data_IF_532097400413
#
_entry.id   IF_532097400413
#
_cell.length_a   1.000
_cell.length_b   1.000
_cell.length_c   1.000
_cell.angle_alpha   90.00
_cell.angle_beta   90.00
_cell.angle_gamma   90.00
#
_symmetry.space_group_name_H-M   'P 1'
#
loop_
_entity.id
_entity.type
_entity.pdbx_description
1 polymer ?
#
# COMPACT_ATOMS: atom_id res chain seq x y z
N UNK A 1 4.89 48.11 -16.69
CA UNK A 1 4.91 49.49 -15.69
C UNK A 1 3.97 49.93 -15.03
N UNK A 2 3.87 49.83 -14.00
CA UNK A 2 3.03 50.28 -12.89
C UNK A 2 1.82 48.98 -12.55
N UNK A 3 2.07 48.32 -11.39
CA UNK A 3 1.92 49.28 -10.03
C UNK A 3 0.36 49.85 -9.55
N UNK A 4 -0.15 49.74 -8.60
CA UNK A 4 0.14 49.16 -6.62
C UNK A 4 -1.83 48.68 -6.37
N UNK A 5 -1.75 48.12 -5.23
CA UNK A 5 -1.90 48.21 -4.02
C UNK A 5 -2.20 47.23 -3.39
N UNK A 6 -1.62 46.72 -2.30
CA UNK A 6 -1.00 46.44 -0.72
C UNK A 6 -2.45 46.93 -0.23
N UNK A 7 -3.06 46.06 0.70
CA UNK A 7 -2.68 45.47 2.06
C UNK A 7 -3.14 44.64 3.10
N UNK A 8 -2.48 44.25 4.47
CA UNK A 8 -3.82 43.50 4.66
C UNK A 8 -2.91 42.43 5.83
N UNK A 9 -1.79 42.76 6.29
CA UNK A 9 -1.08 41.83 7.44
C UNK A 9 -2.05 42.31 8.61
N UNK A 10 -2.02 41.02 9.63
CA UNK A 10 -2.87 41.32 10.92
C UNK A 10 -1.69 40.52 11.71
N UNK A 11 -1.02 40.78 13.46
CA UNK A 11 -0.43 40.47 14.25
C UNK A 11 -0.63 39.51 14.78
N UNK A 12 -0.06 38.71 15.83
CA UNK A 12 -0.79 37.75 16.58
C UNK A 12 -0.50 38.31 17.83
N UNK A 13 -1.95 38.55 18.91
CA UNK A 13 -1.81 38.90 20.17
C UNK A 13 -1.41 37.86 21.15
N UNK A 14 -0.27 38.16 22.09
CA UNK A 14 -0.13 37.62 23.26
C UNK A 14 -1.03 37.12 24.08
N UNK A 15 -1.58 36.23 24.80
CA UNK A 15 -2.15 36.83 25.74
C UNK A 15 -1.04 35.96 26.93
N UNK A 16 -0.97 37.34 28.08
CA UNK A 16 -0.37 36.68 28.94
C UNK A 16 -1.61 36.41 30.40
N UNK A 17 -1.62 34.76 30.69
CA UNK A 17 -2.63 34.18 31.85
C UNK A 17 -1.79 34.39 32.69
N UNK A 18 -1.99 35.66 33.60
CA UNK A 18 -2.20 35.50 35.03
C UNK A 18 -2.48 34.53 36.09
N UNK A 19 -2.06 34.13 37.10
CA UNK A 19 -2.94 33.15 37.83
C UNK A 19 -3.56 33.51 39.15
N UNK A 20 -4.90 33.27 39.21
CA UNK A 20 -5.54 33.47 40.68
C UNK A 20 -6.15 32.16 41.06
N UNK A 21 -5.52 30.97 41.61
CA UNK A 21 -6.63 30.27 42.86
C UNK A 21 -6.35 30.24 44.15
N UNK A 22 -7.11 30.91 45.48
CA UNK A 22 -6.82 30.23 46.71
C UNK A 22 -6.94 28.90 47.25
N UNK A 23 -6.42 28.62 48.05
CA UNK A 23 -6.60 28.17 49.11
C UNK A 23 -7.68 26.78 49.02
N UNK A 24 -6.84 25.64 50.01
CA UNK A 24 -7.17 24.91 50.61
C UNK A 24 -7.62 23.45 49.96
N UNK A 25 -7.26 22.22 50.51
CA UNK A 25 -6.59 21.69 51.93
C UNK A 25 -6.56 19.93 51.65
N UNK A 26 -5.22 19.76 52.46
CA UNK A 26 -5.01 18.00 52.72
C UNK A 26 -4.33 17.38 51.30
N UNK A 27 -3.07 17.39 51.58
CA UNK A 27 -2.36 16.59 53.23
C UNK A 27 -1.67 15.33 52.58
N UNK A 28 -0.61 14.65 52.56
CA UNK A 28 0.43 13.82 52.82
C UNK A 28 1.93 13.79 52.11
N UNK A 29 3.33 14.04 53.66
CA UNK A 29 4.44 13.36 53.19
C UNK A 29 4.89 12.61 52.14
N UNK A 30 5.91 13.05 51.82
CA UNK A 30 7.61 12.38 52.01
C UNK A 30 8.65 12.76 52.19
N UNK A 31 9.49 13.40 52.89
CA UNK A 31 11.31 13.75 52.73
C UNK A 31 11.89 12.90 51.28
N UNK A 32 12.33 13.54 50.94
CA UNK A 32 13.97 13.56 51.05
C UNK A 32 14.76 15.09 50.48
N UNK A 33 15.28 16.17 50.21
CA UNK A 33 16.57 16.02 50.82
C UNK A 33 17.61 15.78 50.10
N UNK A 34 18.46 16.62 48.94
CA UNK A 34 19.53 16.96 49.96
C UNK A 34 20.68 18.77 49.04
N UNK A 35 21.06 19.54 49.44
CA UNK A 35 22.02 20.37 49.12
C UNK A 35 22.48 20.85 47.56
N UNK A 36 22.17 21.98 48.03
CA UNK A 36 22.83 22.95 47.00
C UNK A 36 24.19 23.20 47.59
N UNK A 37 25.47 23.41 47.08
CA UNK A 37 26.74 24.24 47.04
C UNK A 37 27.20 25.05 45.95
N UNK A 38 27.11 26.28 46.35
CA UNK A 38 27.82 27.73 45.17
C UNK A 38 29.71 27.01 45.71
N UNK A 39 29.20 27.19 43.98
CA UNK A 39 31.26 28.12 43.87
C UNK A 39 30.93 29.11 42.85
N UNK A 40 32.24 29.61 43.01
CA UNK A 40 32.34 31.06 42.51
C UNK A 40 33.13 31.27 41.02
N UNK A 41 32.65 32.14 39.67
CA UNK A 41 33.77 33.10 39.18
C UNK A 41 34.15 32.18 37.64
N UNK A 42 33.42 32.72 37.05
CA UNK A 42 34.28 32.77 35.49
C UNK A 42 35.36 32.48 34.67
N UNK A 43 34.39 32.20 33.26
CA UNK A 43 35.66 33.04 32.25
C UNK A 43 34.46 33.04 30.96
N UNK A 44 34.59 33.18 30.02
CA UNK A 44 33.20 33.40 28.70
C UNK A 44 33.48 32.68 27.95
N UNK A 45 32.79 32.02 27.06
CA UNK A 45 33.01 31.42 26.16
C UNK A 45 31.36 31.40 25.37
N UNK A 46 31.24 32.16 24.03
CA UNK A 46 30.14 31.73 23.07
C UNK A 46 29.37 30.39 22.65
N UNK A 47 28.04 29.97 24.18
CA UNK A 47 27.28 29.25 23.73
C UNK A 47 26.20 29.71 23.10
N UNK A 48 26.32 28.96 21.58
CA UNK A 48 25.00 28.94 20.88
C UNK A 48 24.14 28.29 21.21
N UNK A 49 22.92 28.72 21.65
CA UNK A 49 21.91 28.43 21.53
C UNK A 49 21.54 27.66 20.84
N UNK A 50 21.81 26.31 20.57
CA UNK A 50 21.20 25.39 19.52
C UNK A 50 19.48 25.27 19.83
N UNK A 51 19.00 25.59 19.07
CA UNK A 51 17.31 25.32 19.63
C UNK A 51 17.42 23.48 19.11
N UNK A 52 17.09 22.88 19.67
CA UNK A 52 16.30 21.56 19.24
C UNK A 52 14.74 21.98 18.92
N UNK A 53 14.72 21.96 17.90
CA UNK A 53 13.53 21.71 16.99
C UNK A 53 13.67 20.31 16.59
N UNK A 54 12.25 19.97 17.91
CA UNK A 54 11.56 19.13 17.82
C UNK A 54 10.72 18.78 16.46
N UNK A 55 11.33 18.16 15.37
CA UNK A 55 10.34 17.88 14.55
C UNK A 55 9.38 17.19 14.82
N UNK A 56 8.53 17.68 15.18
CA UNK A 56 6.56 16.95 15.29
C UNK A 56 6.40 16.46 13.96
N UNK A 57 6.52 15.14 14.20
CA UNK A 57 6.39 14.16 12.85
C UNK A 57 4.40 14.17 12.61
N UNK A 58 4.44 15.48 11.39
CA UNK A 58 3.41 15.60 10.90
C UNK A 58 2.78 14.43 10.36
N UNK A 59 1.38 13.44 11.69
CA UNK A 59 0.82 12.97 11.33
C UNK A 59 0.43 13.05 9.51
N UNK A 60 0.97 12.13 8.67
CA UNK A 60 0.30 12.57 7.12
C UNK A 60 -1.16 11.46 7.36
N UNK A 61 -2.06 12.80 7.03
CA UNK A 61 -3.42 12.36 7.31
C UNK A 61 -3.21 11.21 5.49
N UNK A 62 -3.98 10.23 6.21
CA UNK A 62 -4.14 9.26 5.03
C UNK A 62 -5.14 9.62 3.89
N UNK A 63 -4.69 9.92 2.08
CA UNK A 63 -5.13 10.25 1.72
C UNK A 63 -6.92 10.19 1.30
N UNK A 64 -7.53 11.10 1.22
CA UNK A 64 -9.05 11.01 1.50
C UNK A 64 -9.39 9.87 0.19
N UNK A 65 -10.35 8.92 0.63
CA UNK A 65 -10.74 7.75 -0.82
C UNK A 65 -11.68 8.42 -1.48
N UNK A 66 -11.96 10.06 -1.35
CA UNK A 66 -13.28 10.64 -2.35
C UNK A 66 -12.56 11.40 -3.13
N UNK A 67 -11.11 11.19 -3.68
CA UNK A 67 -10.14 12.36 -4.49
C UNK A 67 -10.98 11.08 -5.79
N UNK A 68 -11.84 11.67 -7.34
CA UNK A 68 -12.09 10.79 -8.30
C UNK A 68 -11.01 10.25 -9.02
N UNK A 69 -10.87 9.33 -9.04
CA UNK A 69 -9.61 8.22 -9.89
C UNK A 69 -10.39 7.97 -10.84
N UNK A 70 -9.96 7.30 -11.76
CA UNK A 70 -10.04 6.89 -13.35
C UNK A 70 -10.98 5.12 -12.38
N UNK A 71 -10.42 4.51 -12.28
CA UNK A 71 -10.56 2.90 -11.70
C UNK A 71 -11.08 3.49 -9.87
N UNK A 72 -12.70 3.78 -10.05
CA UNK A 72 -12.96 3.74 -8.74
C UNK A 72 -13.69 2.45 -8.21
N UNK A 73 -14.41 1.94 -8.98
CA UNK A 73 -15.81 0.70 -8.73
C UNK A 73 -14.97 -0.30 -9.14
N UNK A 74 -15.72 -1.43 -8.80
CA UNK A 74 -14.96 -3.17 -9.36
C UNK A 74 -15.50 -3.33 -10.85
N UNK A 75 -16.68 -2.71 -11.31
CA UNK A 75 -17.26 -2.35 -12.46
C UNK A 75 -16.10 -1.70 -13.89
N UNK A 76 -15.76 -0.65 -13.27
CA UNK A 76 -14.90 -0.24 -14.07
C UNK A 76 -13.47 -1.37 -13.87
N UNK A 77 -13.09 -1.77 -13.09
CA UNK A 77 -12.17 -2.47 -12.64
C UNK A 77 -11.99 -3.57 -13.84
N UNK A 78 -13.62 -3.82 -13.51
CA UNK A 78 -13.75 -5.52 -14.55
C UNK A 78 -13.65 -5.01 -15.86
N UNK A 79 -14.05 -3.90 -16.60
CA UNK A 79 -13.98 -3.54 -17.99
C UNK A 79 -12.49 -3.04 -18.57
N UNK A 80 -11.88 -2.55 -17.28
CA UNK A 80 -10.10 -1.94 -17.84
C UNK A 80 -9.34 -3.66 -17.78
N UNK A 81 -9.88 -4.32 -16.69
CA UNK A 81 -9.10 -6.03 -17.66
C UNK A 81 -9.74 -6.75 -18.49
N UNK A 82 -10.93 -6.45 -19.20
CA UNK A 82 -11.60 -7.28 -20.11
C UNK A 82 -11.09 -6.94 -21.15
N UNK A 83 -10.26 -5.39 -21.62
CA UNK A 83 -9.85 -4.69 -22.72
C UNK A 83 -8.05 -5.02 -22.53
N UNK A 84 -7.80 -5.10 -21.22
CA UNK A 84 -5.77 -4.76 -21.15
C UNK A 84 -5.77 -5.87 -20.87
N UNK A 85 -6.26 -7.01 -20.52
CA UNK A 85 -5.45 -8.24 -19.88
C UNK A 85 -4.77 -8.77 -21.17
N UNK A 86 -5.44 -8.62 -22.55
CA UNK A 86 -5.04 -9.15 -23.84
C UNK A 86 -3.61 -8.51 -23.72
N UNK A 87 -3.37 -7.74 -23.38
CA UNK A 87 -1.77 -6.94 -23.99
C UNK A 87 -0.90 -6.81 -22.41
N UNK A 88 -1.81 -6.82 -21.13
CA UNK A 88 -0.91 -7.05 -19.91
C UNK A 88 -0.07 -8.37 -19.50
N UNK A 89 -0.50 -9.46 -20.08
CA UNK A 89 0.25 -10.49 -19.96
C UNK A 89 1.81 -10.94 -20.82
N UNK A 90 1.35 -10.21 -22.03
CA UNK A 90 2.39 -10.32 -23.06
C UNK A 90 3.42 -9.15 -23.59
N UNK A 91 3.04 -8.17 -22.96
CA UNK A 91 3.58 -6.90 -23.42
C UNK A 91 4.17 -5.79 -21.93
N UNK A 92 3.22 -5.91 -21.11
CA UNK A 92 3.49 -5.07 -19.85
C UNK A 92 4.42 -5.82 -18.82
N UNK A 93 3.71 -7.48 -18.17
CA UNK A 93 4.52 -8.05 -17.85
C UNK A 93 5.79 -8.46 -17.76
N UNK A 94 6.73 -8.71 -19.10
CA UNK A 94 8.42 -8.68 -19.19
C UNK A 94 8.93 -7.88 -18.57
N UNK A 95 8.42 -6.38 -18.78
CA UNK A 95 8.84 -5.31 -18.44
C UNK A 95 8.70 -4.58 -17.07
N UNK A 96 7.38 -5.56 -16.57
CA UNK A 96 7.04 -4.72 -15.08
C UNK A 96 6.89 -5.41 -13.85
N UNK A 97 6.97 -6.68 -14.54
CA UNK A 97 6.35 -7.70 -13.26
C UNK A 97 7.06 -9.11 -14.20
N UNK A 98 8.40 -9.20 -13.22
CA UNK A 98 9.22 -10.02 -13.75
C UNK A 98 9.15 -11.34 -13.22
N UNK A 99 9.42 -12.64 -13.62
CA UNK A 99 9.66 -13.87 -12.48
C UNK A 99 9.85 -13.56 -11.50
N UNK A 100 11.60 -13.26 -11.75
CA UNK A 100 12.18 -13.08 -10.34
C UNK A 100 11.99 -11.92 -9.55
N UNK A 101 11.19 -10.77 -10.06
CA UNK A 101 10.41 -10.21 -8.71
C UNK A 101 9.24 -10.32 -8.34
N UNK A 102 8.19 -11.39 -9.27
CA UNK A 102 7.75 -12.17 -8.66
C UNK A 102 8.22 -12.79 -7.37
N UNK A 103 9.21 -13.83 -7.61
CA UNK A 103 9.40 -14.98 -6.61
C UNK A 103 10.47 -14.09 -5.40
N UNK A 104 10.80 -12.86 -5.48
CA UNK A 104 11.25 -12.05 -4.32
C UNK A 104 10.03 -11.58 -3.79
N UNK A 105 8.97 -11.34 -4.38
CA UNK A 105 7.66 -10.65 -3.45
C UNK A 105 7.19 -11.56 -2.47
N UNK A 106 7.19 -12.88 -3.54
CA UNK A 106 6.68 -13.91 -2.44
C UNK A 106 7.69 -14.55 -1.26
N UNK A 107 8.90 -14.25 -1.41
CA UNK A 107 9.52 -14.92 -0.31
C UNK A 107 9.58 -14.22 0.66
N UNK A 108 9.05 -13.12 1.47
CA UNK A 108 8.49 -13.05 2.89
C UNK A 108 7.22 -13.75 3.51
N UNK A 109 6.31 -14.28 2.21
CA UNK A 109 5.16 -14.83 2.46
C UNK A 109 5.61 -16.69 3.38
N UNK A 110 6.87 -16.53 3.09
CA UNK A 110 7.43 -18.15 4.08
C UNK A 110 6.74 -19.47 3.65
N UNK A 111 6.73 -19.55 2.32
CA UNK A 111 6.03 -21.11 1.67
C UNK A 111 7.17 -21.97 2.03
N UNK A 112 6.67 -22.45 2.91
CA UNK A 112 8.16 -23.71 3.52
C UNK A 112 7.58 -25.10 3.38
N UNK A 113 6.21 -25.23 3.16
CA UNK A 113 5.48 -26.77 3.39
C UNK A 113 4.54 -26.92 2.29
N UNK A 114 4.55 -27.90 1.35
CA UNK A 114 4.08 -28.44 0.78
C UNK A 114 2.70 -28.76 0.46
N UNK A 115 2.18 -28.92 1.90
CA UNK A 115 0.91 -29.10 2.74
C UNK A 115 -0.21 -27.54 2.78
N UNK A 116 0.77 -26.80 3.25
CA UNK A 116 0.35 -25.32 2.95
C UNK A 116 -1.45 -25.38 2.53
N UNK A 117 -2.47 -25.10 3.21
CA UNK A 117 -3.16 -24.40 2.65
C UNK A 117 -3.14 -22.78 2.35
N UNK A 118 -2.97 -22.51 0.85
CA UNK A 118 -2.93 -20.73 0.73
C UNK A 118 -3.73 -20.87 -0.43
N UNK A 119 -4.56 -18.66 0.00
CA UNK A 119 -5.22 -18.57 -0.66
C UNK A 119 -4.60 -17.39 -1.80
N UNK A 120 -5.00 -17.48 -3.02
CA UNK A 120 -4.22 -16.26 -4.08
C UNK A 120 -5.72 -15.23 -4.29
N UNK A 121 -5.41 -14.26 -3.63
CA UNK A 121 -6.70 -13.59 -3.43
C UNK A 121 -6.48 -12.10 -4.57
N UNK A 122 -7.47 -12.00 -5.85
CA UNK A 122 -7.09 -11.59 -7.09
C UNK A 122 -5.78 -12.02 -7.87
N UNK A 123 -6.17 -13.27 -8.05
CA UNK A 123 -5.09 -14.24 -8.67
C UNK A 123 -5.13 -14.24 -10.48
N UNK A 124 -6.48 -13.88 -10.61
CA UNK A 124 -6.11 -13.09 -11.71
C UNK A 124 -5.91 -14.53 -13.05
N UNK A 125 -4.83 -14.01 -14.09
CA UNK A 125 -4.41 -15.10 -14.68
C UNK A 125 -3.47 -16.34 -14.18
N UNK A 126 -3.24 -16.36 -12.65
CA UNK A 126 -2.36 -16.80 -12.59
C UNK A 126 -0.87 -16.57 -12.00
N UNK A 127 -0.55 -15.32 -12.60
CA UNK A 127 1.11 -15.29 -12.32
C UNK A 127 1.79 -15.47 -11.08
N UNK A 128 1.20 -15.13 -10.17
CA UNK A 128 1.38 -15.31 -9.12
C UNK A 128 1.02 -16.58 -8.11
N UNK A 129 0.21 -17.28 -8.73
CA UNK A 129 -0.02 -18.47 -8.27
C UNK A 129 1.55 -19.40 -8.91
N UNK A 130 1.57 -19.21 -10.40
CA UNK A 130 3.06 -20.14 -10.49
C UNK A 130 4.24 -19.74 -9.83
N UNK A 131 4.37 -18.71 -8.81
CA UNK A 131 5.35 -18.98 -7.80
C UNK A 131 4.88 -19.09 -6.89
N UNK A 132 3.78 -19.29 -6.45
CA UNK A 132 3.24 -19.92 -5.49
C UNK A 132 3.37 -21.86 -5.05
N UNK A 133 2.89 -22.22 -6.85
CA UNK A 133 3.16 -23.90 -6.49
C UNK A 133 4.57 -24.04 -6.92
N UNK A 134 5.59 -23.61 -6.58
CA UNK A 134 6.65 -24.04 -6.71
C UNK A 134 7.25 -24.64 -5.33
N UNK A 135 6.08 -24.21 -4.43
CA UNK A 135 6.64 -24.26 -2.76
C UNK A 135 5.79 -25.25 -2.10
N UNK A 136 4.47 -25.00 -3.24
CA UNK A 136 2.95 -25.80 -2.12
C UNK A 136 2.67 -26.44 -3.43
N UNK A 137 1.81 -27.79 -2.80
CA UNK A 137 1.06 -28.86 -3.90
C UNK A 137 -0.09 -27.73 -4.78
N UNK A 138 -0.48 -27.32 -6.05
CA UNK A 138 -0.88 -27.19 -6.77
C UNK A 138 -2.55 -27.19 -5.77
N UNK A 139 -2.70 -28.46 -5.45
CA UNK A 139 -4.40 -29.01 -4.99
C UNK A 139 -4.49 -28.39 -3.52
N UNK A 140 -3.47 -27.70 -2.81
CA UNK A 140 -3.68 -26.75 -1.72
C UNK A 140 -3.82 -25.75 -1.73
N UNK A 141 -3.94 -25.49 -3.23
CA UNK A 141 -3.33 -23.51 -3.71
C UNK A 141 -4.95 -23.27 -4.44
N UNK A 142 -5.72 -22.13 -3.27
CA UNK A 142 -6.91 -21.64 -3.71
C UNK A 142 -6.54 -20.91 -4.80
N UNK A 143 -7.42 -19.94 -6.09
CA UNK A 143 -7.32 -18.96 -7.01
C UNK A 143 -8.45 -18.22 -6.99
N UNK A 144 -8.83 -17.04 -6.24
CA UNK A 144 -10.13 -16.32 -6.29
C UNK A 144 -9.82 -15.03 -7.20
N UNK A 145 -10.40 -15.07 -8.30
CA UNK A 145 -10.88 -13.67 -8.50
C UNK A 145 -12.12 -13.08 -8.69
N UNK A 146 -12.50 -11.90 -8.98
CA UNK A 146 -13.74 -11.19 -9.63
C UNK A 146 -13.55 -11.06 -11.11
N UNK A 147 -12.83 -11.83 -12.00
CA UNK A 147 -13.04 -11.70 -13.06
C UNK A 147 -13.07 -12.99 -14.10
N UNK A 148 -14.31 -13.48 -14.33
CA UNK A 148 -14.16 -14.83 -14.93
C UNK A 148 -13.18 -14.98 -16.21
N UNK A 149 -13.29 -13.88 -16.89
CA UNK A 149 -12.10 -14.34 -18.21
C UNK A 149 -10.68 -14.19 -17.93
N UNK A 150 -10.06 -13.72 -16.45
CA UNK A 150 -9.10 -13.81 -16.14
C UNK A 150 -8.75 -15.51 -15.59
N UNK A 151 -9.66 -15.85 -15.04
CA UNK A 151 -9.63 -17.19 -14.14
C UNK A 151 -9.74 -18.53 -15.68
N UNK A 152 -10.28 -17.62 -16.59
CA UNK A 152 -10.44 -19.01 -17.93
C UNK A 152 -8.60 -19.30 -18.36
N UNK A 153 -7.72 -17.70 -18.40
CA UNK A 153 -6.90 -18.12 -18.30
C UNK A 153 -6.22 -18.94 -17.85
N UNK A 154 -5.76 -18.49 -16.69
CA UNK A 154 -5.64 -19.25 -15.47
C UNK A 154 -5.93 -20.99 -15.39
N UNK A 155 -7.09 -21.46 -15.78
CA UNK A 155 -7.05 -22.67 -16.43
C UNK A 155 -6.95 -23.47 -17.45
N UNK A 156 -5.98 -22.29 -18.28
CA UNK A 156 -5.46 -23.19 -19.06
C UNK A 156 -3.95 -23.39 -18.90
N UNK A 157 -3.76 -23.34 -17.92
CA UNK A 157 -2.15 -23.37 -17.37
C UNK A 157 -1.62 -24.50 -16.89
N UNK A 158 -0.66 -25.53 -17.33
CA UNK A 158 -0.49 -26.95 -17.02
C UNK A 158 -0.15 -27.00 -15.45
N UNK A 159 0.73 -25.94 -14.99
CA UNK A 159 0.92 -25.92 -13.62
C UNK A 159 -0.20 -25.53 -12.17
N UNK A 160 -1.38 -25.12 -13.09
CA UNK A 160 -2.61 -24.60 -12.45
C UNK A 160 -3.85 -25.78 -12.03
N UNK A 161 -3.42 -27.14 -13.35
CA UNK A 161 -4.82 -27.66 -13.22
C UNK A 161 -5.56 -28.00 -11.61
N UNK A 162 -4.82 -28.28 -10.54
CA UNK A 162 -5.20 -28.99 -9.68
C UNK A 162 -5.51 -27.67 -8.94
N UNK A 163 -5.03 -26.95 -9.01
CA UNK A 163 -5.75 -25.35 -8.34
C UNK A 163 -6.96 -25.57 -8.31
N UNK A 164 -7.51 -25.04 -7.27
CA UNK A 164 -9.05 -24.88 -6.74
C UNK A 164 -8.96 -23.20 -7.34
N UNK A 165 -9.98 -22.73 -8.66
CA UNK A 165 -10.21 -21.81 -9.08
C UNK A 165 -11.63 -21.30 -8.76
N UNK A 166 -12.30 -20.41 -8.17
CA UNK A 166 -13.21 -19.74 -7.82
C UNK A 166 -13.63 -18.08 -8.09
N UNK A 167 -14.72 -18.00 -8.63
CA UNK A 167 -14.71 -16.48 -8.59
C UNK A 167 -15.42 -16.00 -7.19
N UNK A 168 -14.67 -14.40 -7.46
CA UNK A 168 -15.31 -14.14 -5.20
C UNK A 168 -14.61 -12.82 -5.34
N UNK A 169 -15.01 -11.80 -4.12
CA UNK A 169 -15.07 -10.80 -4.05
C UNK A 169 -13.54 -11.04 -3.22
N UNK A 170 -12.65 -10.29 -3.00
CA UNK A 170 -11.71 -10.10 -1.70
C UNK A 170 -12.31 -9.12 -0.46
N UNK A 171 -13.13 -8.58 -1.05
CA UNK A 171 -13.45 -7.97 0.04
C UNK A 171 -15.15 -8.38 0.86
N UNK A 172 -15.07 -9.63 0.56
CA UNK A 172 -16.58 -10.78 0.86
C UNK A 172 -16.09 -12.37 0.59
N UNK A 173 -14.72 -12.87 1.50
CA UNK A 173 -14.45 -14.13 0.60
C UNK A 173 -15.23 -15.64 1.56
N UNK A 174 -15.01 -16.35 0.51
CA UNK A 174 -16.91 -17.52 0.58
C UNK A 174 -15.30 -18.35 1.57
N UNK A 175 -14.73 -18.01 2.50
CA UNK A 175 -13.67 -19.17 2.99
C UNK A 175 -14.61 -18.82 4.74
N UNK A 176 -14.62 -19.93 5.09
CA UNK A 176 -14.73 -20.18 6.61
C UNK A 176 -13.36 -19.02 7.58
N UNK A 177 -14.07 -18.92 8.32
CA UNK A 177 -12.69 -18.16 9.60
C UNK A 177 -11.77 -19.26 9.86
N UNK A 178 -10.45 -18.59 10.40
CA UNK A 178 -9.72 -19.50 9.96
C UNK A 178 -9.42 -20.28 9.36
N UNK A 179 -9.45 -20.80 7.64
CA UNK A 179 -9.18 -21.68 6.63
C UNK A 179 -8.14 -21.67 6.55
N UNK A 180 -7.07 -20.70 6.20
CA UNK A 180 -5.69 -21.03 5.16
C UNK A 180 -4.63 -20.51 6.20
N UNK A 181 -3.80 -21.50 5.89
CA UNK A 181 -2.25 -21.22 6.35
C UNK A 181 -1.44 -19.92 5.56
N UNK A 182 -1.85 -19.50 4.92
CA UNK A 182 -1.65 -18.05 3.63
C UNK A 182 -2.28 -17.70 2.98
N UNK A 183 -2.36 -16.34 2.98
CA UNK A 183 -3.26 -15.64 2.06
C UNK A 183 -1.83 -14.85 1.41
N UNK A 184 -2.19 -14.71 0.01
CA UNK A 184 -1.23 -13.92 -0.82
C UNK A 184 -2.45 -12.90 -1.59
N UNK A 185 -1.74 -12.11 -1.79
CA UNK A 185 -2.76 -11.37 -2.99
C UNK A 185 -1.53 -10.54 -3.55
N UNK A 186 -1.71 -9.95 -5.21
CA UNK A 186 -0.27 -9.47 -5.77
C UNK A 186 -1.17 -8.76 -7.39
N UNK A 187 -1.21 -7.45 -6.98
CA UNK A 187 -1.41 -6.63 -8.46
C UNK A 187 -3.04 -6.26 -8.14
N UNK A 188 -3.93 -6.34 -6.95
CA UNK A 188 -5.10 -6.64 -6.78
C UNK A 188 -5.78 -5.43 -6.06
N UNK A 189 -5.00 -5.28 -5.00
CA UNK A 189 -5.56 -4.65 -4.12
C UNK A 189 -5.75 -2.42 -4.64
N UNK A 190 -4.64 -2.07 -5.10
CA UNK A 190 -4.85 -0.81 -6.06
C UNK A 190 -6.33 -0.81 -6.76
N UNK A 191 -6.64 -2.10 -6.66
CA UNK A 191 -8.77 -2.09 -7.45
C UNK A 191 -9.84 -1.71 -6.57
N UNK A 192 -9.04 -2.42 -5.11
CA UNK A 192 -10.24 -2.53 -4.43
C UNK A 192 -10.54 -1.22 -3.23
N UNK A 193 -12.68 -0.96 -3.95
CA UNK A 193 -12.67 0.17 -2.96
C UNK A 193 -12.42 0.28 -1.97
N UNK A 194 -12.70 -0.64 -1.25
CA UNK A 194 -12.09 -0.40 0.41
C UNK A 194 -10.86 -1.47 1.03
N UNK A 195 -9.94 -1.31 0.46
CA UNK A 195 -8.58 -2.05 0.86
C UNK A 195 -8.64 -2.52 2.30
N UNK A 196 -9.04 -1.35 3.84
CA UNK A 196 -8.67 -1.99 4.46
C UNK A 196 -10.20 -3.44 5.20
N UNK A 197 -11.01 -3.30 4.43
CA UNK A 197 -12.49 -4.67 4.05
C UNK A 197 -11.67 -5.51 3.79
N UNK A 198 -10.64 -5.63 3.04
CA UNK A 198 -9.80 -6.87 2.32
C UNK A 198 -8.94 -6.90 3.38
N UNK A 199 -8.25 -6.14 3.79
CA UNK A 199 -7.10 -6.44 4.75
C UNK A 199 -7.64 -7.69 6.06
N UNK A 200 -9.51 -6.86 6.31
CA UNK A 200 -9.91 -7.34 7.20
C UNK A 200 -10.02 -8.86 6.81
N UNK A 201 -10.39 -9.00 5.75
CA UNK A 201 -10.77 -10.38 5.50
C UNK A 201 -10.00 -11.45 5.50
N UNK A 202 -8.29 -10.77 4.97
CA UNK A 202 -7.31 -11.53 4.58
C UNK A 202 -7.12 -12.51 6.16
N UNK A 203 -7.27 -11.27 7.20
CA UNK A 203 -6.94 -11.74 8.96
C UNK A 203 -8.29 -12.62 9.01
N UNK A 204 -9.72 -12.89 9.17
CA UNK A 204 -10.57 -13.48 9.26
C UNK A 204 -9.87 -15.24 9.24
N UNK A 205 -9.57 -14.97 7.90
CA UNK A 205 -9.51 -16.59 6.77
C UNK A 205 -8.21 -17.01 7.16
N UNK A 206 -6.96 -16.43 7.62
CA UNK A 206 -6.34 -16.84 8.20
C UNK A 206 -5.91 -17.74 9.54
N UNK A 207 -5.14 -18.49 9.39
CA UNK A 207 -5.37 -19.64 10.99
C UNK A 207 -4.60 -19.05 11.74
N UNK A 208 -4.57 -18.79 13.25
CA UNK A 208 -3.66 -18.46 14.16
C UNK A 208 -2.02 -18.62 13.59
N UNK A 209 -1.10 -18.06 13.70
CA UNK A 209 0.33 -18.07 12.86
C UNK A 209 0.17 -17.86 11.56
N UNK A 210 -0.66 -17.79 10.88
CA UNK A 210 -1.04 -17.76 9.32
C UNK A 210 -0.53 -16.33 9.02
N UNK A 211 0.18 -15.67 7.88
CA UNK A 211 0.96 -15.08 7.02
C UNK A 211 -0.36 -14.43 6.28
N UNK A 212 -0.54 -13.28 6.21
CA UNK A 212 -1.03 -13.03 5.16
C UNK A 212 0.41 -11.66 4.20
N UNK A 213 0.43 -11.67 2.76
CA UNK A 213 1.40 -11.31 2.09
C UNK A 213 0.47 -10.24 0.74
N UNK A 214 0.59 -9.44 0.96
CA UNK A 214 0.13 -8.03 0.34
C UNK A 214 1.50 -7.32 -0.96
N UNK A 215 1.19 -8.19 -1.86
CA UNK A 215 2.02 -7.29 -3.04
C UNK A 215 1.47 -6.32 -3.90
N UNK A 216 1.76 -5.05 -3.90
CA UNK A 216 1.18 -4.14 -5.03
C UNK A 216 2.44 -2.68 -4.62
N UNK A 217 1.78 -1.95 -5.83
CA UNK A 217 2.24 -0.83 -5.96
C UNK A 217 2.68 0.65 -5.00
N UNK A 218 3.67 1.34 -5.09
CA UNK A 218 3.72 2.39 -3.64
C UNK A 218 3.89 3.47 -4.49
N UNK A 219 3.30 4.60 -3.79
CA UNK A 219 3.16 6.46 -4.03
C UNK A 219 4.41 6.43 -4.46
N UNK A 220 4.05 6.86 -6.29
CA UNK A 220 5.52 7.02 -6.59
C UNK A 220 6.28 8.68 -5.58
N UNK A 221 7.60 9.14 -5.79
CA UNK A 221 8.26 10.15 -5.46
C UNK A 221 8.40 11.16 -6.41
N UNK A 222 8.71 11.55 -7.54
CA UNK A 222 8.74 12.24 -8.80
C UNK A 222 6.73 13.02 -9.07
N UNK A 223 6.73 14.30 -9.00
CA UNK A 223 6.14 15.03 -8.92
C UNK A 223 4.85 14.74 -10.54
N UNK A 224 5.77 14.33 -11.05
CA UNK A 224 5.12 13.97 -12.53
C UNK A 224 4.33 12.00 -12.70
N UNK A 225 5.09 11.74 -12.10
CA UNK A 225 4.10 10.52 -11.55
C UNK A 225 3.21 10.20 -10.40
N UNK A 226 3.16 10.58 -9.50
CA UNK A 226 2.43 11.58 -8.47
C UNK A 226 1.04 11.57 -8.80
N UNK A 227 0.99 13.00 -10.33
CA UNK A 227 -0.15 12.86 -11.25
C UNK A 227 -0.94 11.69 -12.01
N UNK A 228 0.26 11.43 -12.66
CA UNK A 228 -0.58 10.17 -12.76
C UNK A 228 -1.29 9.30 -12.38
N UNK A 229 -0.79 8.85 -11.19
CA UNK A 229 -0.58 7.62 -9.84
C UNK A 229 -2.01 8.14 -9.52
N UNK A 230 -2.56 9.73 -8.98
CA UNK A 230 -3.66 10.23 -8.55
C UNK A 230 -4.98 9.81 -9.18
N UNK A 231 -4.60 10.24 -11.07
CA UNK A 231 -5.90 10.04 -11.61
C UNK A 231 -5.86 8.59 -12.03
N UNK A 232 -5.01 7.88 -11.96
CA UNK A 232 -4.80 6.62 -12.63
C UNK A 232 -5.33 5.49 -11.77
N UNK A 233 -5.45 5.00 -10.68
CA UNK A 233 -5.97 4.10 -9.68
C UNK A 233 -4.91 4.09 -8.35
N UNK A 234 -5.59 3.32 -7.31
CA UNK A 234 -4.76 3.78 -5.61
C UNK A 234 -3.50 3.26 -6.28
N UNK A 235 -2.86 4.23 -5.55
CA UNK A 235 -0.93 3.78 -5.04
C UNK A 235 -0.91 4.11 -3.60
N UNK A 236 -0.97 3.02 -2.98
CA UNK A 236 -0.96 3.41 -1.54
C UNK A 236 1.15 4.00 -1.18
N UNK A 237 0.73 4.50 -0.05
CA UNK A 237 1.93 4.47 0.76
C UNK A 237 1.75 3.16 1.50
N UNK A 238 3.55 3.74 1.56
CA UNK A 238 4.03 2.53 2.54
C UNK A 238 3.26 2.37 3.69
N UNK A 239 3.38 3.23 4.57
CA UNK A 239 2.79 3.83 5.85
C UNK A 239 1.06 3.46 5.91
N UNK A 240 0.37 3.50 4.49
CA UNK A 240 -0.93 3.22 4.86
C UNK A 240 -1.25 1.76 4.92
N UNK A 241 -0.20 0.93 3.79
CA UNK A 241 0.02 -0.46 4.32
C UNK A 241 0.29 -0.85 5.25
N UNK A 242 1.13 -0.78 6.09
CA UNK A 242 1.01 -1.00 7.87
C UNK A 242 0.29 -0.59 8.35
N UNK A 243 -0.25 0.53 8.07
CA UNK A 243 -1.73 0.92 8.99
C UNK A 243 -2.62 -0.03 8.77
N UNK A 244 -3.01 -0.18 7.65
CA UNK A 244 -4.45 -1.07 7.53
C UNK A 244 -4.11 -2.64 8.34
N UNK A 245 -2.58 -3.33 7.65
CA UNK A 245 -2.31 -4.66 8.75
C UNK A 245 -2.59 -4.63 10.12
N UNK A 246 -2.13 -3.13 10.67
CA UNK A 246 -2.28 -2.69 12.27
C UNK A 246 -3.73 -2.87 12.69
N UNK A 247 -4.40 -1.78 12.01
CA UNK A 247 -5.84 -1.84 12.56
C UNK A 247 -6.41 -2.81 12.12
N UNK A 248 -6.14 -3.82 10.82
CA UNK A 248 -6.78 -5.07 10.85
C UNK A 248 -6.72 -6.41 11.93
N UNK A 249 -5.58 -5.51 12.92
CA UNK A 249 -4.95 -6.62 14.15
C UNK A 249 -3.59 -7.79 13.83
N UNK A 250 -2.89 -7.57 12.82
CA UNK A 250 -1.48 -8.08 12.51
C UNK A 250 -0.84 -7.73 13.39
N UNK A 251 0.12 -8.79 13.25
CA UNK A 251 1.33 -8.59 14.12
C UNK A 251 2.83 -8.80 13.19
N UNK A 252 3.70 -7.87 13.57
CA UNK A 252 5.20 -8.54 13.02
C UNK A 252 4.91 -7.75 11.56
N UNK A 253 4.22 -6.94 11.31
CA UNK A 253 3.95 -6.32 10.20
C UNK A 253 5.32 -5.88 9.76
N UNK A 254 5.87 -6.58 8.48
CA UNK A 254 7.11 -6.66 7.48
C UNK A 254 6.75 -5.81 6.28
N UNK A 255 7.56 -4.71 5.65
CA UNK A 255 7.73 -4.58 4.43
C UNK A 255 9.04 -4.48 3.63
N UNK A 256 8.85 -5.27 2.40
CA UNK A 256 10.16 -5.44 1.57
C UNK A 256 9.49 -4.62 0.45
N UNK A 257 10.68 -3.20 -0.13
CA UNK A 257 10.22 -2.98 -1.31
C UNK A 257 10.84 -3.76 -2.75
N UNK A 258 10.49 -3.83 -3.42
CA UNK A 258 10.55 -4.59 -4.78
C UNK A 258 10.55 -4.04 -6.44
N UNK A 259 11.44 -4.47 -6.84
CA UNK A 259 11.62 -3.55 -8.08
C UNK A 259 12.21 -4.96 -9.41
N UNK A 260 12.23 -4.75 -10.46
CA UNK A 260 13.16 -5.24 -11.57
C UNK A 260 14.93 -5.30 -11.34
N UNK A 261 15.30 -6.44 -11.00
CA UNK A 261 16.53 -6.35 -11.48
C UNK A 261 17.62 -5.68 -12.18
N UNK A 262 17.24 -5.56 -13.25
CA UNK A 262 17.24 -4.42 -14.22
C UNK A 262 17.55 -2.95 -13.45
N UNK A 263 16.63 -2.54 -12.39
CA UNK A 263 16.51 -1.50 -12.18
C UNK A 263 17.76 -0.48 -11.49
N UNK A 264 18.79 0.04 -11.77
CA UNK A 264 19.67 0.53 -10.99
C UNK A 264 19.04 2.36 -11.24
N UNK A 265 18.98 2.66 -10.20
CA UNK A 265 18.99 4.09 -10.03
C UNK A 265 17.55 4.45 -9.38
N UNK A 266 17.31 3.95 -7.96
CA UNK A 266 15.94 4.32 -7.05
C UNK A 266 15.93 5.46 -6.49
N UNK A 267 14.81 6.13 -6.98
CA UNK A 267 14.02 7.65 -6.10
C UNK A 267 14.42 9.11 -7.45
N UNK A 268 15.03 8.75 -7.66
CA UNK A 268 15.38 10.29 -8.77
C UNK A 268 14.17 10.51 -9.89
N UNK A 269 13.98 9.27 -10.81
CA UNK A 269 13.05 9.05 -11.47
C UNK A 269 11.50 8.44 -11.61
N UNK A 270 11.18 8.37 -10.18
CA UNK A 270 10.15 8.25 -9.67
C UNK A 270 8.85 6.94 -10.31
N UNK A 271 10.04 5.94 -11.32
CA UNK A 271 9.12 4.68 -11.64
C UNK A 271 8.77 3.92 -10.60
N UNK A 272 7.72 2.88 -10.75
CA UNK A 272 7.01 2.30 -9.41
C UNK A 272 7.90 1.27 -8.98
N UNK A 273 8.24 1.17 -7.90
CA UNK A 273 8.07 0.74 -6.61
C UNK A 273 7.53 -0.23 -6.51
N UNK A 274 7.25 -1.54 -5.92
CA UNK A 274 6.33 -2.26 -5.84
C UNK A 274 6.75 -2.56 -4.01
N UNK A 275 5.56 -2.75 -3.20
CA UNK A 275 5.97 -3.37 -2.09
C UNK A 275 5.43 -4.60 -1.67
N UNK A 276 6.24 -5.93 -1.02
CA UNK A 276 5.41 -7.26 -0.53
C UNK A 276 5.09 -6.82 1.49
N UNK A 277 4.00 -6.59 1.41
CA UNK A 277 3.54 -6.21 3.13
C UNK A 277 3.22 -7.75 3.65
N UNK A 278 3.90 -8.11 4.78
CA UNK A 278 3.58 -8.96 5.45
C UNK A 278 2.66 -8.57 6.54
N UNK A 279 2.19 -9.52 7.29
CA UNK A 279 1.85 -9.35 8.63
C UNK A 279 1.34 -10.94 9.32
N UNK A 280 1.46 -11.76 10.82
CA UNK A 280 0.90 -12.38 11.45
C UNK A 280 -0.24 -12.78 11.98
N UNK A 281 -1.35 -13.02 12.13
CA UNK A 281 -2.39 -13.99 12.93
C UNK A 281 -1.85 -13.95 14.04
N UNK A 282 -2.02 -13.27 15.18
CA UNK A 282 -2.14 -13.76 16.37
C UNK A 282 -2.84 -14.62 17.46
N UNK A 283 -4.24 -14.62 17.05
CA UNK A 283 -5.43 -14.84 17.80
C UNK A 283 -6.53 -15.19 16.58
N UNK A 284 -6.98 -16.53 17.18
CA UNK A 284 -7.93 -16.93 16.42
C UNK A 284 -9.21 -16.21 16.33
N UNK A 285 -10.28 -15.90 14.74
CA UNK A 285 -11.53 -15.40 15.08
C UNK A 285 -11.73 -14.44 14.27
N UNK A 286 -12.65 -13.26 14.13
CA UNK A 286 -12.49 -11.90 13.38
C UNK A 286 -11.23 -11.06 13.85
N UNK A 287 -11.05 -9.95 12.84
CA UNK A 287 -10.53 -9.20 13.23
C UNK A 287 -11.11 -8.28 13.98
N UNK A 288 -10.29 -7.51 15.41
CA UNK A 288 -10.72 -6.47 16.24
C UNK A 288 -11.32 -5.45 15.41
N UNK A 289 -10.91 -5.29 14.05
CA UNK A 289 -11.62 -4.29 13.68
C UNK A 289 -13.18 -3.81 13.36
N UNK A 290 -13.21 -3.41 14.13
CA UNK A 290 -14.77 -2.44 13.26
C UNK A 290 -15.21 -2.03 12.28
N UNK A 291 -15.96 -2.47 11.15
CA UNK A 291 -16.31 -1.35 9.67
C UNK A 291 -17.59 -1.61 9.83
N UNK A 292 -18.10 -0.21 9.38
CA UNK A 292 -19.12 -0.06 8.88
C UNK A 292 -20.08 -0.83 7.56
N UNK A 293 -20.86 -0.71 7.16
CA UNK A 293 -21.90 -1.73 6.19
C UNK A 293 -20.69 -1.34 5.25
N UNK A 294 -20.37 -2.02 3.58
CA UNK A 294 -19.86 -1.77 2.58
C UNK A 294 -20.60 -0.73 2.05
N UNK A 295 -19.83 0.70 1.59
CA UNK A 295 -20.28 1.37 1.34
C UNK A 295 -19.92 1.14 -0.24
N UNK A 296 -20.36 0.49 -1.14
CA UNK A 296 -20.26 0.73 -2.77
C UNK A 296 -21.88 1.06 -3.24
N UNK A 297 -21.54 2.47 -3.60
CA UNK A 297 -22.23 3.26 -4.36
C UNK A 297 -21.99 2.87 -6.05
N UNK A 298 -22.50 1.80 -6.19
CA UNK A 298 -22.57 1.12 -7.74
C UNK A 298 -24.23 1.31 -8.15
N UNK A 299 -24.93 1.76 -7.38
CA UNK A 299 -26.25 2.34 -8.16
C UNK A 299 -26.51 3.02 -9.15
N UNK A 300 -25.36 4.55 -8.35
CA UNK A 300 -25.59 6.11 -9.09
C UNK A 300 -25.21 5.72 -10.28
N UNK A 301 -26.29 5.72 -11.63
CA UNK A 301 -25.39 5.75 -12.91
C UNK A 301 -24.41 7.28 -12.73
N UNK A 302 -23.38 6.37 -13.48
CA UNK A 302 -21.72 7.99 -13.60
C UNK A 302 -22.55 8.22 -14.74
N UNK A 303 -22.44 9.63 -14.80
CA UNK A 303 -22.91 11.09 -15.74
C UNK A 303 -21.58 10.23 -17.10
N UNK A 304 -21.91 9.97 -18.33
CA UNK A 304 -21.27 10.00 -19.18
C UNK A 304 -19.76 10.70 -19.97
N UNK A 305 -20.23 11.59 -19.75
CA UNK A 305 -19.24 12.72 -20.33
C UNK A 305 -18.11 12.68 -19.10
N UNK A 306 -18.74 12.22 -17.29
CA UNK A 306 -17.78 12.45 -16.60
C UNK A 306 -17.15 11.05 -16.48
N UNK A 307 -17.28 10.00 -17.41
CA UNK A 307 -17.12 9.16 -17.27
C UNK A 307 -15.91 8.74 -18.58
N UNK A 308 -16.08 9.54 -19.61
CA UNK A 308 -15.58 9.84 -20.80
C UNK A 308 -14.46 10.49 -20.86
N UNK A 309 -14.38 11.51 -19.86
CA UNK A 309 -13.02 12.40 -19.25
C UNK A 309 -12.41 11.81 -18.67
N UNK A 310 -12.70 10.36 -17.50
CA UNK A 310 -12.05 9.95 -16.19
C UNK A 310 -11.43 8.95 -17.83
N UNK A 311 -11.84 8.30 -18.64
CA UNK A 311 -11.38 7.22 -19.38
C UNK A 311 -10.29 8.17 -19.85
N UNK A 312 -10.58 8.99 -20.79
CA UNK A 312 -9.68 9.59 -21.32
C UNK A 312 -8.05 10.01 -20.36
N UNK A 313 -8.51 10.28 -19.10
CA UNK A 313 -7.18 10.81 -18.61
C UNK A 313 -6.85 9.24 -18.25
N UNK A 314 -7.30 8.48 -17.60
CA UNK A 314 -6.76 7.13 -17.19
C UNK A 314 -6.23 6.58 -18.61
N UNK A 315 -5.71 6.33 -19.87
CA UNK A 315 -5.72 6.29 -21.09
C UNK A 315 -4.46 6.97 -20.84
N UNK A 316 -4.00 8.24 -20.64
CA UNK A 316 -3.17 9.08 -20.93
C UNK A 316 -1.81 8.38 -20.05
N UNK A 317 -2.63 8.80 -18.43
CA UNK A 317 -1.89 7.66 -17.24
C UNK A 317 -0.95 6.60 -17.33
N UNK A 318 -2.06 5.52 -17.98
CA UNK A 318 -2.00 4.11 -18.46
C UNK A 318 -0.22 4.03 -18.98
N UNK A 319 -0.52 5.06 -20.51
CA UNK A 319 0.13 5.41 -21.48
C UNK A 319 1.82 6.05 -20.70
N UNK A 320 1.35 7.08 -19.79
CA UNK A 320 2.83 7.05 -19.20
C UNK A 320 3.56 6.03 -18.01
N UNK A 321 2.62 5.56 -17.43
CA UNK A 321 2.92 4.35 -16.81
C UNK A 321 3.75 3.18 -17.49
N UNK A 322 3.36 3.16 -18.53
CA UNK A 322 4.14 2.12 -19.77
C UNK A 322 5.28 2.36 -20.32
N UNK A 323 5.13 3.66 -20.84
CA UNK A 323 6.46 4.30 -21.78
C UNK A 323 7.36 4.64 -20.95
N UNK A 324 7.65 5.03 -19.38
CA UNK A 324 8.85 5.11 -18.66
C UNK A 324 9.39 4.10 -18.37
N UNK A 325 8.55 2.39 -18.05
CA UNK A 325 9.54 1.33 -17.79
C UNK A 325 10.20 1.19 -18.96
N UNK A 326 9.34 1.30 -19.92
CA UNK A 326 10.17 1.09 -21.54
C UNK A 326 11.26 1.66 -21.88
N UNK A 327 11.37 2.86 -21.43
CA UNK A 327 12.17 4.10 -21.44
C UNK A 327 13.31 3.58 -20.69
N UNK A 328 12.85 3.85 -19.18
CA UNK A 328 14.54 2.96 -18.64
C UNK A 328 15.15 1.43 -18.90
N UNK A 329 14.40 0.47 -19.32
CA UNK A 329 14.60 -0.79 -19.51
C UNK A 329 15.90 -0.10 -20.95
N UNK A 330 15.45 -0.20 -21.98
CA UNK A 330 16.22 0.78 -23.15
C UNK A 330 17.35 1.49 -22.82
N UNK A 331 17.73 2.36 -21.68
CA UNK A 331 18.09 3.21 -20.76
C UNK A 331 19.16 2.00 -20.35
N UNK A 332 18.71 1.39 -19.46
CA UNK A 332 19.76 0.25 -18.91
C UNK A 332 20.61 -0.29 -20.21
N UNK A 333 19.75 -0.90 -20.86
CA UNK A 333 20.73 -1.34 -22.21
C UNK A 333 21.73 -1.26 -22.75
N UNK A 334 21.71 0.62 -22.58
CA UNK A 334 22.75 1.19 -23.37
C UNK A 334 23.49 1.93 -22.77
N UNK A 335 23.46 2.11 -21.23
CA UNK A 335 23.98 2.68 -20.49
C UNK A 335 24.95 1.81 -19.78
N UNK A 336 26.17 1.71 -19.71
CA UNK A 336 27.20 0.95 -19.42
C UNK A 336 27.17 0.46 -17.51
N UNK A 337 27.24 -0.49 -17.34
CA UNK A 337 27.42 -1.07 -15.96
C UNK A 337 28.08 0.07 -14.86
N UNK A 338 28.03 0.55 -14.06
CA UNK A 338 28.64 1.76 -13.34
C UNK A 338 28.96 3.07 -13.38
N UNK A 339 27.97 3.42 -14.48
CA UNK A 339 27.50 4.75 -14.73
C UNK A 339 26.16 5.29 -13.89
N UNK A 340 26.13 6.56 -13.60
CA UNK A 340 24.33 6.51 -13.00
C UNK A 340 23.34 6.60 -14.53
N UNK A 341 22.24 5.96 -13.80
CA UNK A 341 21.39 5.92 -14.75
C UNK A 341 20.21 7.74 -14.59
#
# INVERSE_FOLDING_TARGET
MASLMLNGAQNPKLISVIASHELGSGGLYFYNNCFLKKGVLSYGSNLRVRKNMSVTCSISASRPASQPRFIQHKKEAFWFYRFLSIVYDHIINPGHWTEDMRDEALEPADLYDRNMRVVDVGGGTGFTTLGIVKHVDAKNVTILDQSPHQLAKAKQKEPLKECRIIEGDAEDLPFPTDYADRYVSAGSIEYWPDPQRGIKEAYRVLKIGGKACIIGPVYPTFWLSRFFADVWMLFPKEEEYIEWFKKAGFKDVKLKRIGPKWYRGVRRHGLIMGCSVTGVKPLSGDSPLKLGPKVEDVKKSVNPFVFLYRFILGVIASTYYVLVPIYMWIKDKIVPRGLPI
#
